data_IF_620948573244
#
_entry.id   IF_620948573244
#
_cell.length_a   1.000
_cell.length_b   1.000
_cell.length_c   1.000
_cell.angle_alpha   90.00
_cell.angle_beta   90.00
_cell.angle_gamma   90.00
#
_symmetry.space_group_name_H-M   'P 1'
#
loop_
_entity.id
_entity.type
_entity.pdbx_description
1 polymer ?
#
# COMPACT_ATOMS: atom_id res chain seq x y z
N UNK A 1 9.38 16.32 -5.58
CA UNK A 1 10.04 14.57 -5.73
C UNK A 1 10.17 13.67 -4.83
N UNK A 2 9.61 12.69 -4.50
CA UNK A 2 9.20 11.35 -3.28
C UNK A 2 10.00 10.46 -3.59
N UNK A 3 11.28 10.02 -3.04
CA UNK A 3 11.90 8.63 -3.03
C UNK A 3 11.18 7.61 -2.07
N UNK A 4 10.76 6.03 -2.66
CA UNK A 4 10.18 5.30 -2.27
C UNK A 4 11.02 4.21 -2.85
N UNK A 5 11.47 3.46 -1.66
CA UNK A 5 12.18 1.98 -1.72
C UNK A 5 11.69 1.26 -1.13
N UNK A 6 11.05 -0.14 -1.35
CA UNK A 6 9.90 -1.24 -1.75
C UNK A 6 10.75 -2.54 -1.79
N UNK A 7 10.68 -3.43 -0.75
CA UNK A 7 11.20 -5.00 -0.29
C UNK A 7 10.80 -5.67 -1.69
N UNK A 8 10.94 -6.28 -2.32
CA UNK A 8 10.42 -7.34 -3.29
C UNK A 8 10.65 -8.48 -2.58
N UNK A 9 9.63 -9.41 -2.70
CA UNK A 9 9.49 -10.57 -1.82
C UNK A 9 10.48 -11.76 -2.49
N UNK A 10 10.01 -11.53 -4.30
CA UNK A 10 11.35 -12.51 -4.98
C UNK A 10 12.10 -11.44 -6.00
N UNK A 11 13.17 -12.00 -5.56
CA UNK A 11 13.76 -11.36 -7.09
C UNK A 11 14.24 -12.03 -8.26
N UNK A 12 13.27 -13.03 -8.39
CA UNK A 12 13.17 -14.06 -9.82
C UNK A 12 12.41 -13.35 -10.95
N UNK A 13 11.99 -12.15 -10.87
CA UNK A 13 11.21 -11.72 -11.71
C UNK A 13 12.06 -9.81 -12.21
N UNK A 14 12.45 -9.46 -11.23
CA UNK A 14 13.01 -8.13 -11.14
C UNK A 14 13.99 -8.03 -12.23
N UNK A 15 13.77 -7.14 -13.34
CA UNK A 15 14.48 -6.77 -14.45
C UNK A 15 14.45 -5.31 -15.10
N UNK A 16 15.51 -5.14 -15.83
CA UNK A 16 15.65 -4.10 -16.43
C UNK A 16 14.32 -3.37 -17.52
N UNK A 17 13.87 -4.55 -17.83
CA UNK A 17 12.31 -4.75 -18.33
C UNK A 17 11.37 -3.87 -17.41
N UNK A 18 10.91 -4.30 -16.18
CA UNK A 18 10.52 -3.77 -15.71
C UNK A 18 10.51 -2.31 -15.25
N UNK A 19 11.70 -1.86 -14.74
CA UNK A 19 12.21 -0.75 -14.84
C UNK A 19 12.03 0.13 -15.60
N UNK A 20 11.90 -0.04 -17.13
CA UNK A 20 11.60 0.54 -18.45
C UNK A 20 9.97 0.65 -17.93
N UNK A 21 9.56 -0.37 -18.09
CA UNK A 21 8.02 -0.45 -17.83
C UNK A 21 7.64 0.85 -16.82
N UNK A 22 8.48 1.02 -15.87
CA UNK A 22 8.08 1.97 -14.60
C UNK A 22 8.20 3.39 -15.23
N UNK A 23 9.37 3.20 -15.53
CA UNK A 23 9.55 4.77 -15.61
C UNK A 23 8.65 5.17 -17.27
N UNK A 24 8.27 4.25 -17.55
CA UNK A 24 6.79 4.72 -19.15
C UNK A 24 5.74 5.20 -18.53
N UNK A 25 5.49 5.50 -16.56
CA UNK A 25 4.33 5.96 -16.09
C UNK A 25 4.46 7.20 -16.12
N UNK A 26 3.68 8.27 -16.48
CA UNK A 26 3.37 9.63 -16.13
C UNK A 26 3.74 9.30 -14.55
N UNK A 27 4.93 10.67 -14.12
CA UNK A 27 5.27 10.78 -12.79
C UNK A 27 5.92 9.93 -12.23
N UNK A 28 6.59 8.74 -12.63
CA UNK A 28 7.62 8.04 -12.53
C UNK A 28 8.95 9.17 -13.04
N UNK A 29 9.60 9.75 -12.13
CA UNK A 29 10.90 10.04 -12.99
C UNK A 29 12.08 8.82 -13.25
N UNK A 30 12.31 8.32 -12.49
CA UNK A 30 13.42 7.08 -12.47
C UNK A 30 13.11 5.88 -11.32
N UNK A 31 13.35 4.88 -11.89
CA UNK A 31 13.06 3.50 -11.10
C UNK A 31 14.64 2.80 -11.49
N UNK A 32 14.78 2.48 -10.45
CA UNK A 32 15.95 1.32 -10.39
C UNK A 32 15.86 0.23 -9.75
N UNK A 33 16.44 -1.10 -9.38
CA UNK A 33 16.82 -2.08 -8.70
C UNK A 33 18.02 -1.85 -7.73
N UNK A 34 18.12 -1.96 -5.97
CA UNK A 34 18.62 -1.83 -5.63
C UNK A 34 18.94 -3.03 -4.62
N UNK A 35 19.99 -3.79 -5.34
CA UNK A 35 19.82 -5.31 -4.10
C UNK A 35 18.49 -5.62 -4.09
N UNK A 36 17.94 -6.17 -3.11
CA UNK A 36 16.18 -6.58 -3.18
C UNK A 36 15.39 -5.28 -3.17
N UNK A 37 15.31 -4.16 -3.45
CA UNK A 37 14.76 -3.31 -3.81
C UNK A 37 14.34 -3.19 -4.84
N UNK A 38 13.29 -2.31 -5.33
CA UNK A 38 13.48 -1.33 -6.22
C UNK A 38 12.54 -0.03 -5.34
N UNK A 39 13.49 1.04 -6.03
CA UNK A 39 13.56 2.28 -5.90
C UNK A 39 12.85 3.36 -7.12
N UNK A 40 11.76 4.00 -6.74
CA UNK A 40 11.29 5.27 -7.80
C UNK A 40 10.95 6.22 -6.82
N UNK A 41 11.17 6.97 -7.94
CA UNK A 41 11.45 8.65 -7.62
C UNK A 41 10.23 9.19 -8.37
N UNK A 42 9.53 9.47 -7.40
CA UNK A 42 8.09 9.99 -7.90
C UNK A 42 8.26 11.53 -7.83
N UNK A 43 7.27 12.15 -9.36
CA UNK A 43 6.67 13.50 -8.69
C UNK A 43 5.26 13.02 -8.37
N UNK A 44 4.95 13.39 -7.07
CA UNK A 44 3.50 13.23 -6.48
C UNK A 44 2.47 14.07 -6.78
N UNK A 45 2.57 15.04 -7.67
CA UNK A 45 1.88 16.24 -8.41
C UNK A 45 1.05 15.23 -9.69
N UNK A 46 2.17 14.19 -10.04
CA UNK A 46 1.82 13.68 -11.19
C UNK A 46 1.32 11.79 -10.80
N UNK A 47 1.60 11.86 -10.01
CA UNK A 47 1.21 10.20 -9.56
C UNK A 47 1.25 10.24 -7.85
N UNK A 48 0.43 9.45 -7.57
CA UNK A 48 0.00 9.12 -6.15
C UNK A 48 1.11 8.11 -5.47
N UNK A 49 2.08 8.39 -4.50
CA UNK A 49 3.21 6.91 -4.17
C UNK A 49 2.81 5.53 -4.25
N UNK A 50 1.66 5.90 -3.54
CA UNK A 50 0.97 4.34 -3.53
C UNK A 50 0.49 3.78 -5.12
N UNK A 51 0.06 4.89 -5.87
CA UNK A 51 -0.47 4.31 -7.01
C UNK A 51 0.61 3.82 -7.62
N UNK A 52 1.89 4.52 -7.63
CA UNK A 52 3.15 3.83 -8.43
C UNK A 52 3.54 2.66 -7.34
N UNK A 53 3.35 2.71 -6.52
CA UNK A 53 3.43 0.76 -5.84
C UNK A 53 2.68 0.39 -6.72
N UNK A 54 1.52 0.29 -6.52
CA UNK A 54 0.11 -0.27 -7.03
C UNK A 54 0.94 -1.13 -8.57
N UNK A 55 1.12 0.10 -9.17
CA UNK A 55 1.72 -0.34 -10.47
C UNK A 55 2.77 -1.28 -10.62
N UNK A 56 3.53 -1.30 -9.47
CA UNK A 56 4.57 -2.98 -9.19
C UNK A 56 3.78 -3.74 -9.07
N UNK A 57 3.15 -3.79 -8.47
CA UNK A 57 2.36 -4.77 -8.18
C UNK A 57 1.52 -5.41 -8.90
N UNK A 58 0.25 -4.39 -9.67
CA UNK A 58 -0.12 -4.61 -10.84
C UNK A 58 1.11 -5.75 -12.29
N UNK A 59 2.20 -5.22 -12.20
CA UNK A 59 3.21 -6.05 -13.12
C UNK A 59 3.39 -7.78 -12.68
N UNK A 60 2.44 -7.89 -11.58
CA UNK A 60 2.92 -9.22 -10.71
C UNK A 60 3.84 -9.03 -9.95
N UNK A 61 4.41 -8.39 -9.30
CA UNK A 61 5.53 -8.07 -8.35
C UNK A 61 4.71 -8.29 -6.90
N UNK A 62 5.30 -9.38 -5.92
CA UNK A 62 5.28 -9.38 -4.63
C UNK A 62 5.77 -7.98 -3.87
N UNK A 63 5.53 -7.65 -3.08
CA UNK A 63 6.12 -6.54 -2.02
C UNK A 63 5.97 -6.55 -0.90
N UNK A 64 7.22 -6.61 0.26
CA UNK A 64 7.13 -6.34 1.73
C UNK A 64 6.80 -5.32 1.65
N UNK A 65 5.69 -5.03 2.32
CA UNK A 65 4.72 -3.94 2.93
C UNK A 65 4.66 -3.94 3.98
N UNK A 66 4.33 -2.87 4.94
CA UNK A 66 3.72 -2.70 6.52
C UNK A 66 2.62 -2.99 6.32
N UNK A 67 2.06 -3.92 6.95
CA UNK A 67 0.66 -3.79 7.57
C UNK A 67 0.02 -3.20 9.40
N UNK A 68 -1.01 -2.91 9.21
CA UNK A 68 -1.67 -2.27 10.57
C UNK A 68 -3.03 -3.39 10.43
N UNK A 69 -3.27 -4.11 11.72
CA UNK A 69 -4.30 -4.65 11.62
C UNK A 69 -5.19 -3.65 13.43
N UNK A 70 -6.24 -3.50 12.64
CA UNK A 70 -6.92 -2.38 13.27
C UNK A 70 -8.39 -3.28 14.06
N UNK A 71 -8.84 -3.13 15.02
CA UNK A 71 -10.41 -3.58 15.49
C UNK A 71 -11.20 -2.20 15.10
N UNK A 72 -12.49 -2.70 14.93
CA UNK A 72 -13.51 -1.65 14.75
C UNK A 72 -14.62 -1.36 15.52
N UNK A 73 -14.83 -1.03 16.75
CA UNK A 73 -15.89 -1.77 17.45
C UNK A 73 -17.20 -1.19 17.23
N UNK A 74 -17.43 -0.52 16.52
CA UNK A 74 -19.04 0.14 16.19
C UNK A 74 -19.11 0.36 14.62
N UNK A 75 -20.54 0.18 14.58
CA UNK A 75 -21.11 0.67 12.96
C UNK A 75 -21.98 -0.97 12.36
N UNK A 76 -22.30 0.05 11.16
CA UNK A 76 -23.00 -1.05 10.06
C UNK A 76 -21.80 -1.88 9.23
N UNK A 77 -21.54 -3.08 9.71
CA UNK A 77 -20.01 -3.88 8.60
C UNK A 77 -20.23 -3.25 7.66
N UNK A 78 -21.09 -3.34 6.43
CA UNK A 78 -21.35 -2.57 5.56
C UNK A 78 -20.83 -1.37 4.71
N UNK A 79 -21.09 -0.74 5.60
CA UNK A 79 -20.59 0.74 5.42
C UNK A 79 -19.32 0.72 6.24
N UNK A 80 -18.80 0.19 7.37
CA UNK A 80 -17.69 0.57 7.35
C UNK A 80 -16.76 -0.17 6.87
N UNK A 81 -16.76 -1.44 5.98
CA UNK A 81 -16.44 -2.29 4.97
C UNK A 81 -16.23 -1.10 3.85
N UNK A 82 -17.41 -0.11 3.26
CA UNK A 82 -16.96 0.46 1.90
C UNK A 82 -16.11 1.81 2.53
N UNK A 83 -16.25 2.11 3.94
CA UNK A 83 -15.49 3.59 4.22
C UNK A 83 -13.81 3.49 4.58
N UNK A 84 -13.97 1.82 4.78
CA UNK A 84 -11.79 0.87 4.84
C UNK A 84 -11.68 0.75 3.04
N UNK A 85 -12.21 0.44 2.44
CA UNK A 85 -12.08 0.02 1.21
C UNK A 85 -12.00 1.04 -0.02
N UNK A 86 -12.84 1.93 0.32
CA UNK A 86 -13.30 3.43 -0.53
C UNK A 86 -11.77 4.72 -0.25
N UNK A 87 -11.39 5.11 -1.60
CA UNK A 87 -10.94 6.18 -1.47
C UNK A 87 -9.58 6.35 -0.56
N UNK A 88 -8.94 5.34 -1.23
CA UNK A 88 -7.56 5.05 -0.39
C UNK A 88 -6.36 6.50 -0.51
N UNK A 89 -5.94 6.96 0.42
CA UNK A 89 -4.84 8.05 0.79
C UNK A 89 -3.90 7.57 -0.15
N UNK A 90 -2.87 8.83 -0.36
CA UNK A 90 -1.52 8.39 -1.35
C UNK A 90 -0.29 7.57 -0.33
N UNK A 91 -0.71 7.40 0.81
CA UNK A 91 0.36 6.35 1.58
C UNK A 91 -0.73 5.19 1.87
N UNK A 92 -1.35 4.46 1.67
CA UNK A 92 -2.13 3.29 1.88
C UNK A 92 -2.07 2.84 0.74
N UNK A 93 -1.52 1.29 0.44
CA UNK A 93 -1.50 0.52 -1.03
C UNK A 93 -2.66 -0.19 -1.32
N UNK A 94 -3.03 -0.61 0.28
CA UNK A 94 -3.97 -1.49 0.01
C UNK A 94 -5.23 -1.39 1.38
N UNK A 95 -6.55 -1.64 1.56
CA UNK A 95 -7.14 -1.97 2.79
C UNK A 95 -8.19 -2.96 1.93
N UNK A 96 -8.33 -3.51 3.74
CA UNK A 96 -9.54 -4.55 3.22
C UNK A 96 -10.64 -4.74 4.98
N UNK A 97 -11.53 -5.12 5.25
CA UNK A 97 -12.25 -5.22 6.14
C UNK A 97 -13.03 -6.57 6.17
N UNK A 98 -12.41 -7.00 7.58
CA UNK A 98 -13.22 -8.47 7.38
C UNK A 98 -14.79 -8.19 8.59
N UNK A 99 -15.79 -8.39 7.85
CA UNK A 99 -17.13 -8.21 8.62
C UNK A 99 -17.37 -9.20 9.71
N UNK A 100 -16.83 -10.60 10.03
CA UNK A 100 -16.87 -11.35 10.98
C UNK A 100 -16.09 -10.85 12.19
N UNK A 101 -14.64 -10.71 11.49
CA UNK A 101 -13.94 -10.37 12.84
C UNK A 101 -13.93 -8.94 13.37
N UNK A 102 -14.70 -8.16 12.26
CA UNK A 102 -13.96 -6.32 12.49
C UNK A 102 -12.88 -5.98 12.27
N UNK A 103 -12.26 -6.63 11.79
CA UNK A 103 -10.88 -6.29 11.91
C UNK A 103 -10.70 -5.50 10.21
N UNK A 104 -9.99 -4.33 10.49
CA UNK A 104 -9.59 -3.90 8.99
C UNK A 104 -8.03 -3.78 9.18
N UNK A 105 -7.61 -4.43 7.81
CA UNK A 105 -6.21 -4.90 7.47
C UNK A 105 -5.93 -3.38 6.78
N UNK A 106 -4.46 -3.03 6.71
CA UNK A 106 -4.43 -2.00 6.37
C UNK A 106 -2.61 -1.88 6.05
N UNK A 107 -2.70 -1.71 4.76
CA UNK A 107 -0.88 -2.22 4.40
C UNK A 107 -0.76 -0.69 3.26
N UNK A 108 0.25 -0.24 3.92
CA UNK A 108 0.86 1.41 3.60
C UNK A 108 1.97 1.33 2.84
N UNK A 109 2.80 2.60 2.42
CA UNK A 109 4.08 2.83 1.97
C UNK A 109 5.38 2.39 3.20
N UNK A 110 6.38 1.59 2.67
CA UNK A 110 7.55 2.19 3.95
C UNK A 110 7.69 3.69 4.60
N UNK A 111 7.92 3.70 5.62
CA UNK A 111 7.91 4.63 6.60
C UNK A 111 6.96 5.04 7.19
N UNK A 112 5.71 5.11 6.77
CA UNK A 112 4.19 5.15 7.02
C UNK A 112 3.99 4.23 8.36
N UNK A 113 3.83 4.95 9.88
CA UNK A 113 3.68 4.39 10.99
C UNK A 113 2.08 4.05 11.32
N UNK A 114 1.63 3.58 12.36
CA UNK A 114 0.72 2.79 12.76
C UNK A 114 0.02 3.94 13.47
N UNK A 115 0.20 5.27 13.28
CA UNK A 115 -0.52 6.33 14.11
C UNK A 115 -1.05 7.22 12.50
N UNK A 116 -0.14 7.33 11.35
CA UNK A 116 -0.84 7.44 10.16
C UNK A 116 -1.75 7.05 9.25
N UNK A 117 -1.42 5.76 9.55
CA UNK A 117 -2.24 4.32 8.81
C UNK A 117 -3.58 4.58 9.97
N UNK A 118 -3.84 4.66 11.21
CA UNK A 118 -5.17 4.84 12.07
C UNK A 118 -5.61 6.31 11.79
N UNK A 119 -4.96 7.17 11.40
CA UNK A 119 -5.48 8.52 10.99
C UNK A 119 -6.47 8.53 9.79
N UNK A 120 -6.07 7.53 9.13
CA UNK A 120 -6.54 7.33 7.86
C UNK A 120 -7.95 6.49 8.02
N UNK A 121 -8.70 5.83 8.86
CA UNK A 121 -9.38 5.45 9.57
C UNK A 121 -10.08 6.84 10.50
N UNK A 122 -9.83 7.26 10.94
CA UNK A 122 -10.14 8.41 11.76
C UNK A 122 -10.84 9.45 11.11
N UNK A 123 -10.46 10.04 9.99
CA UNK A 123 -10.88 11.16 9.03
C UNK A 123 -12.02 10.02 8.67
N UNK A 124 -12.24 8.52 8.38
CA UNK A 124 -13.69 8.25 8.35
C UNK A 124 -14.23 8.09 9.50
N UNK A 125 -14.31 8.49 10.33
CA UNK A 125 -15.47 8.43 11.61
C UNK A 125 -15.21 7.25 12.38
N UNK A 126 -14.23 6.61 12.07
CA UNK A 126 -14.03 5.17 13.02
C UNK A 126 -13.10 5.17 13.70
N UNK A 127 -13.50 4.86 15.25
CA UNK A 127 -12.92 4.17 16.15
C UNK A 127 -11.88 3.12 16.10
N UNK A 128 -10.81 3.08 15.75
CA UNK A 128 -9.94 2.04 15.12
C UNK A 128 -8.81 1.51 16.39
N UNK A 129 -8.75 0.42 17.28
CA UNK A 129 -8.03 0.54 18.05
C UNK A 129 -7.15 -0.84 16.90
N UNK A 130 -5.41 -0.32 17.47
CA UNK A 130 -4.03 -1.45 16.98
C UNK A 130 -4.19 -2.37 17.76
N UNK A 131 -4.04 -3.28 16.96
CA UNK A 131 -3.88 -4.74 17.41
C UNK A 131 -2.95 -5.42 17.07
N UNK A 132 -2.56 -5.44 15.68
CA UNK A 132 -1.11 -6.11 15.57
C UNK A 132 -0.45 -5.49 14.08
N UNK A 133 0.73 -5.70 14.21
CA UNK A 133 1.74 -5.10 12.89
C UNK A 133 2.78 -6.18 12.62
N UNK A 134 2.90 -5.92 10.77
CA UNK A 134 3.66 -6.91 10.85
C UNK A 134 4.39 -6.31 9.56
N UNK A 135 5.17 -6.80 8.63
CA UNK A 135 5.76 -6.91 7.15
C UNK A 135 5.52 -8.16 6.65
N UNK A 136 4.88 -8.17 5.53
CA UNK A 136 4.49 -9.68 4.81
C UNK A 136 4.13 -9.16 3.05
N UNK A 137 4.85 -10.19 2.54
CA UNK A 137 4.36 -9.83 0.44
C UNK A 137 3.17 -9.78 0.64
N UNK A 138 3.22 -8.53 0.06
CA UNK A 138 1.49 -8.88 -0.54
C UNK A 138 1.19 -8.72 -2.38
N UNK A 139 0.69 -9.47 -2.84
CA UNK A 139 0.06 -8.97 -4.20
C UNK A 139 -1.41 -8.62 -4.54
N UNK A 140 -1.49 -7.85 -5.03
CA UNK A 140 -2.89 -7.74 -5.75
C UNK A 140 -3.30 -8.69 -6.37
N UNK A 141 -3.79 -9.67 -5.98
CA UNK A 141 -4.06 -10.83 -6.83
C UNK A 141 -5.69 -9.69 -7.84
N UNK A 142 -4.97 -9.76 -9.83
CA UNK A 142 -6.03 -9.14 -10.20
C UNK A 142 -7.68 -9.71 -10.04
N UNK A 143 -8.48 -8.79 -8.98
CA UNK A 143 -9.62 -9.61 -8.69
C UNK A 143 -10.42 -8.94 -9.88
#
# INVERSE_FOLDING_TARGET
>A
MKTISVRLASRSYADEGMVQMLMAIPGIYNAYIEGDRVVLEIDEAAIQPAEAVRRVMDLGYELVLPHYVFSIGRGDPWRVKELVEGGLPPHVVAAAFDVDTRLAYVAVLPGVGPEEAGRYLADRGLRAELVDSYQKPIRLSFG
#
